data_IF_399561067619
#
_entry.id   IF_399561067619
#
_cell.length_a   1.000
_cell.length_b   1.000
_cell.length_c   1.000
_cell.angle_alpha   90.00
_cell.angle_beta   90.00
_cell.angle_gamma   90.00
#
_symmetry.space_group_name_H-M   'P 1'
#
loop_
_entity.id
_entity.type
_entity.pdbx_description
1 polymer ?
#
# COMPACT_ATOMS: atom_id res chain seq x y z
N UNK A 1 -12.01 60.06 -14.94
CA UNK A 1 -12.33 58.62 -15.07
C UNK A 1 -10.92 58.42 -14.53
N UNK A 2 -11.16 57.92 -13.00
CA UNK A 2 -9.81 57.33 -12.20
C UNK A 2 -10.70 55.95 -11.15
N UNK A 3 -10.63 55.65 -11.36
CA UNK A 3 -11.25 53.89 -10.68
C UNK A 3 -10.06 53.40 -9.77
N UNK A 4 -11.01 54.05 -8.63
CA UNK A 4 -10.22 53.57 -7.18
C UNK A 4 -10.10 51.83 -6.82
N UNK A 5 -8.93 51.44 -7.41
CA UNK A 5 -9.00 49.77 -7.17
C UNK A 5 -8.82 50.15 -5.49
N UNK A 6 -9.56 49.59 -4.35
CA UNK A 6 -10.14 49.48 -3.32
C UNK A 6 -9.11 47.86 -3.02
N UNK A 7 -7.77 47.94 -3.07
CA UNK A 7 -7.01 46.75 -2.99
C UNK A 7 -7.61 46.37 -1.45
N UNK A 8 -8.55 45.38 -1.10
CA UNK A 8 -8.86 44.93 0.40
C UNK A 8 -8.07 43.51 0.26
N UNK A 9 -6.60 44.55 0.94
CA UNK A 9 -5.65 43.65 1.84
C UNK A 9 -6.27 42.64 3.34
N UNK A 10 -7.17 41.52 2.90
CA UNK A 10 -7.15 41.00 4.10
C UNK A 10 -5.92 40.17 5.02
N UNK A 11 -5.90 41.22 6.20
CA UNK A 11 -4.92 40.73 6.86
C UNK A 11 -5.41 39.67 7.82
N UNK A 12 -4.59 38.76 8.04
CA UNK A 12 -4.24 37.25 8.66
C UNK A 12 -3.92 37.77 9.70
N UNK A 13 -4.99 37.18 10.96
CA UNK A 13 -5.34 37.53 12.40
C UNK A 13 -4.33 36.54 12.82
N UNK A 14 -3.40 36.61 14.45
CA UNK A 14 -3.27 35.84 14.95
C UNK A 14 -3.75 34.94 15.29
N UNK A 15 -5.03 34.72 15.61
CA UNK A 15 -5.82 33.99 15.91
C UNK A 15 -6.05 32.59 14.47
N UNK A 16 -6.11 33.41 13.34
CA UNK A 16 -6.26 32.75 12.12
C UNK A 16 -4.80 31.93 11.86
N UNK A 17 -3.56 32.31 12.27
CA UNK A 17 -2.43 31.81 11.83
C UNK A 17 -2.13 30.32 12.74
N UNK A 18 -2.68 30.21 14.51
CA UNK A 18 -3.03 29.54 14.89
C UNK A 18 -3.90 28.09 14.78
N UNK A 19 -5.05 29.02 14.18
CA UNK A 19 -5.60 27.82 13.65
C UNK A 19 -5.69 27.08 12.31
N UNK A 20 -4.58 27.91 11.79
CA UNK A 20 -4.42 26.98 10.18
C UNK A 20 -3.22 26.36 10.58
N UNK A 21 -2.60 26.40 12.06
CA UNK A 21 -1.65 25.85 12.31
C UNK A 21 -2.02 24.19 12.83
N UNK A 22 -3.08 24.51 13.87
CA UNK A 22 -3.81 23.46 14.43
C UNK A 22 -4.47 22.27 13.67
N UNK A 23 -4.65 23.14 11.88
CA UNK A 23 -5.39 22.28 11.28
C UNK A 23 -4.51 21.26 9.68
N UNK A 24 -3.10 22.05 10.39
CA UNK A 24 -2.23 21.20 9.66
C UNK A 24 -1.48 19.72 10.35
N UNK A 25 -1.51 20.27 11.89
CA UNK A 25 -1.06 19.01 12.99
C UNK A 25 -1.97 17.69 12.72
N UNK A 26 -3.55 18.72 12.55
CA UNK A 26 -4.40 17.73 13.12
C UNK A 26 -4.62 16.69 11.32
N UNK A 27 -4.26 17.64 9.94
CA UNK A 27 -4.08 16.87 8.73
C UNK A 27 -3.17 15.71 9.21
N UNK A 28 -1.82 16.02 9.61
CA UNK A 28 -0.84 14.93 9.56
C UNK A 28 -0.71 13.82 10.55
N UNK A 29 -1.78 14.42 11.67
CA UNK A 29 -2.41 12.84 12.67
C UNK A 29 -3.35 12.07 11.99
N UNK A 30 -4.90 12.84 11.35
CA UNK A 30 -5.05 11.93 10.36
C UNK A 30 -4.62 11.19 9.37
N UNK A 31 -3.12 11.29 8.55
CA UNK A 31 -2.39 11.18 7.56
C UNK A 31 -1.88 9.80 8.52
N UNK A 32 -1.65 9.48 9.55
CA UNK A 32 -0.30 9.18 10.38
C UNK A 32 -1.66 7.80 11.14
N UNK A 33 -2.72 8.33 11.35
CA UNK A 33 -4.06 7.59 11.85
C UNK A 33 -4.28 6.40 10.49
N UNK A 34 -4.52 6.74 9.53
CA UNK A 34 -5.07 6.42 8.21
C UNK A 34 -4.16 5.24 8.27
N UNK A 35 -2.71 5.76 8.12
CA UNK A 35 -1.66 4.65 7.30
C UNK A 35 -1.63 3.29 8.73
N UNK A 36 -2.02 3.63 9.65
CA UNK A 36 -1.90 2.53 11.20
C UNK A 36 -2.93 1.45 10.77
N UNK A 37 -4.17 1.77 10.08
CA UNK A 37 -5.59 1.16 9.57
C UNK A 37 -5.40 0.93 8.49
N UNK A 38 -4.41 1.09 7.32
CA UNK A 38 -4.83 0.58 6.08
C UNK A 38 -4.39 -1.17 6.54
N UNK A 39 -5.43 -1.76 5.49
CA UNK A 39 -5.30 -3.21 5.03
C UNK A 39 -4.49 -3.53 4.45
N UNK A 40 -3.24 -4.33 5.07
CA UNK A 40 -2.44 -5.03 3.66
C UNK A 40 -2.79 -5.84 3.10
N UNK A 41 -2.06 -5.91 1.68
CA UNK A 41 -2.29 -6.58 0.95
C UNK A 41 -0.84 -7.24 0.14
N UNK A 42 -0.73 -8.16 -0.65
CA UNK A 42 0.22 -8.54 -1.57
C UNK A 42 -0.77 -9.34 -3.21
N UNK A 43 -0.43 -8.72 -4.27
CA UNK A 43 -0.77 -8.89 -5.44
C UNK A 43 0.37 -10.18 -6.21
N UNK A 44 -0.07 -11.22 -5.91
CA UNK A 44 0.87 -12.21 -7.11
C UNK A 44 0.09 -11.89 -8.26
N UNK A 45 1.15 -12.05 -8.85
CA UNK A 45 0.52 -12.27 -11.02
C UNK A 45 1.68 -13.32 -11.11
N UNK A 46 1.22 -14.48 -11.75
CA UNK A 46 2.37 -15.06 -13.07
C UNK A 46 1.16 -15.06 -14.44
N UNK A 47 2.09 -15.71 -15.24
CA UNK A 47 1.96 -16.30 -16.33
C UNK A 47 1.89 -17.24 -17.40
N UNK A 48 1.34 -18.19 -17.77
CA UNK A 48 1.39 -19.52 -18.54
C UNK A 48 1.62 -19.26 -20.25
N UNK A 49 2.71 -19.82 -20.94
CA UNK A 49 2.85 -19.85 -22.20
C UNK A 49 2.28 -21.00 -22.66
N UNK A 50 2.03 -22.14 -21.82
CA UNK A 50 1.11 -23.18 -22.89
C UNK A 50 0.49 -23.83 -21.77
N UNK A 51 -1.27 -24.12 -21.58
CA UNK A 51 -0.77 -25.33 -19.93
C UNK A 51 -1.66 -26.64 -20.80
N UNK A 52 -0.43 -27.45 -20.83
CA UNK A 52 -1.05 -28.97 -20.97
C UNK A 52 -1.52 -30.11 -19.83
N UNK A 53 -2.63 -29.93 -20.43
CA UNK A 53 -3.14 -31.48 -19.09
C UNK A 53 -3.46 -30.43 -17.55
N UNK A 54 -3.14 -28.97 -17.63
CA UNK A 54 -3.35 -28.18 -16.74
C UNK A 54 -4.41 -28.31 -15.71
N UNK A 55 -5.29 -28.74 -15.00
CA UNK A 55 -6.41 -28.62 -14.21
C UNK A 55 -6.78 -27.05 -13.12
N UNK A 56 -5.51 -26.33 -12.94
CA UNK A 56 -5.65 -25.10 -12.52
C UNK A 56 -4.68 -24.82 -11.31
N UNK A 57 -4.47 -23.90 -10.90
CA UNK A 57 -3.22 -23.26 -9.43
C UNK A 57 -3.47 -22.91 -8.28
N UNK A 58 -2.65 -23.82 -7.14
CA UNK A 58 -2.74 -23.30 -6.00
C UNK A 58 -1.84 -22.22 -5.72
N UNK A 59 -2.02 -21.32 -4.64
CA UNK A 59 -0.94 -20.55 -4.18
C UNK A 59 -0.50 -21.21 -2.70
N UNK A 60 0.53 -20.90 -2.42
CA UNK A 60 1.06 -21.56 -0.82
C UNK A 60 2.10 -20.16 -0.85
N UNK A 61 1.79 -19.97 0.78
CA UNK A 61 2.59 -18.70 1.67
C UNK A 61 3.19 -19.32 3.03
N UNK A 62 4.80 -18.67 2.94
CA UNK A 62 5.54 -19.07 4.23
C UNK A 62 6.42 -17.80 4.31
N UNK A 63 6.69 -17.10 5.73
CA UNK A 63 7.01 -16.12 6.01
C UNK A 63 8.80 -16.21 5.99
N UNK A 64 9.44 -17.85 5.57
CA UNK A 64 10.52 -18.31 5.71
C UNK A 64 10.75 -18.67 4.15
N UNK A 65 11.83 -18.76 3.30
CA UNK A 65 12.11 -18.80 1.73
C UNK A 65 12.27 -20.99 2.07
N UNK A 66 12.74 -20.81 3.73
CA UNK A 66 12.90 -23.00 3.65
C UNK A 66 11.82 -23.04 4.67
N UNK A 67 11.03 -22.09 4.75
CA UNK A 67 9.76 -22.45 5.83
C UNK A 67 8.64 -23.51 5.33
N UNK A 68 7.85 -23.81 6.29
CA UNK A 68 6.68 -24.35 5.77
C UNK A 68 5.59 -23.19 4.76
N UNK A 69 5.44 -23.57 3.93
CA UNK A 69 4.37 -23.43 3.21
C UNK A 69 3.11 -23.67 3.51
N UNK A 70 2.12 -22.51 3.44
CA UNK A 70 0.87 -23.16 3.72
C UNK A 70 -0.15 -22.42 2.76
N UNK A 71 -0.85 -23.37 2.67
CA UNK A 71 -1.58 -23.14 1.15
C UNK A 71 -3.04 -21.90 1.37
N UNK A 72 -2.98 -20.88 0.63
CA UNK A 72 -3.45 -19.77 1.22
C UNK A 72 -5.24 -19.96 -0.13
N UNK A 73 -4.87 -20.34 -0.99
CA UNK A 73 -6.08 -20.66 -2.34
C UNK A 73 -7.10 -21.61 -1.37
N UNK A 74 -8.33 -20.81 -1.11
CA UNK A 74 -9.94 -21.94 -0.50
C UNK A 74 -9.83 -23.31 -1.62
N UNK A 75 -10.03 -22.67 -2.84
CA UNK A 75 -10.38 -23.36 -3.96
C UNK A 75 -9.02 -23.56 -5.09
N UNK A 76 -9.55 -24.37 -5.87
CA UNK A 76 -8.32 -24.75 -7.38
C UNK A 76 -8.23 -23.43 -8.18
N UNK A 77 -7.50 -22.70 -8.29
CA UNK A 77 -7.70 -21.79 -9.91
C UNK A 77 -8.14 -22.50 -10.85
N UNK A 78 -8.60 -21.98 -11.27
CA UNK A 78 -9.03 -22.95 -12.58
C UNK A 78 -8.17 -22.41 -14.08
N UNK A 79 -7.45 -23.39 -14.55
CA UNK A 79 -6.82 -23.09 -15.80
C UNK A 79 -7.31 -22.40 -17.07
N UNK A 80 -7.07 -21.72 -17.42
CA UNK A 80 -8.02 -21.10 -18.55
C UNK A 80 -7.13 -20.50 -19.77
N UNK A 81 -5.52 -20.84 -19.89
CA UNK A 81 -4.71 -21.58 -20.96
C UNK A 81 -5.60 -23.07 -21.49
N UNK A 82 -4.67 -23.36 -23.14
CA UNK A 82 -4.27 -24.80 -23.06
C UNK A 82 -3.39 -24.94 -23.72
N UNK A 83 -3.28 -26.10 -24.87
CA UNK A 83 -1.80 -27.09 -25.05
C UNK A 83 -1.28 -25.63 -25.91
N UNK A 84 -1.82 -24.69 -26.54
CA UNK A 84 -1.23 -23.98 -27.79
C UNK A 84 -0.98 -22.15 -26.92
N UNK A 85 -1.66 -22.12 -25.88
CA UNK A 85 -2.17 -20.82 -25.58
C UNK A 85 -2.26 -20.73 -23.99
N UNK A 86 -1.14 -19.80 -23.43
CA UNK A 86 -1.48 -19.87 -21.88
C UNK A 86 -2.29 -18.50 -21.53
N UNK A 87 -2.53 -18.05 -20.25
CA UNK A 87 -3.23 -17.21 -19.72
C UNK A 87 -2.67 -16.67 -18.25
N UNK A 88 -2.79 -15.09 -18.18
CA UNK A 88 -2.56 -14.54 -16.98
C UNK A 88 -3.39 -14.67 -16.08
N UNK A 89 -2.81 -14.43 -14.74
CA UNK A 89 -3.48 -14.56 -13.70
C UNK A 89 -3.16 -13.78 -12.29
N UNK A 90 -3.99 -13.49 -11.44
CA UNK A 90 -3.81 -12.78 -10.36
C UNK A 90 -4.22 -13.27 -9.37
N UNK A 91 -4.09 -13.03 -7.97
CA UNK A 91 -4.75 -13.43 -6.88
C UNK A 91 -3.97 -12.43 -5.50
N UNK A 92 -4.89 -11.90 -5.04
CA UNK A 92 -4.61 -11.19 -3.44
C UNK A 92 -4.52 -11.53 -2.02
N UNK A 93 -3.93 -11.76 -1.83
CA UNK A 93 -3.57 -11.77 0.14
C UNK A 93 -4.06 -10.79 0.82
N UNK A 94 -5.05 -11.10 1.21
CA UNK A 94 -5.78 -9.64 1.82
C UNK A 94 -5.27 -10.36 4.03
N UNK A 95 -4.09 -11.53 3.94
CA UNK A 95 -3.93 -11.79 5.42
C UNK A 95 -2.49 -10.86 5.65
N UNK A 96 -2.06 -10.72 5.05
CA UNK A 96 -0.43 -10.15 5.34
C UNK A 96 -0.74 -9.38 6.33
N UNK A 97 0.87 -9.08 6.84
CA UNK A 97 1.23 -7.83 7.71
C UNK A 97 2.08 -6.72 7.25
N UNK A 98 1.74 -5.63 7.87
CA UNK A 98 2.86 -4.63 7.18
C UNK A 98 4.44 -4.80 7.78
N UNK A 99 5.60 -4.53 7.31
CA UNK A 99 6.66 -4.57 7.61
C UNK A 99 7.37 -6.50 8.04
N UNK A 100 6.00 -7.04 7.25
CA UNK A 100 6.96 -8.48 7.14
C UNK A 100 7.09 -8.62 5.75
N UNK A 101 8.03 -10.04 5.34
CA UNK A 101 7.98 -10.30 4.74
C UNK A 101 7.58 -11.94 3.92
N UNK A 102 6.60 -11.89 2.72
CA UNK A 102 6.53 -13.50 2.14
C UNK A 102 6.93 -14.03 1.35
N UNK A 103 6.53 -15.35 1.64
CA UNK A 103 7.44 -16.07 0.41
C UNK A 103 6.52 -16.66 -0.33
N UNK A 104 5.68 -16.68 -1.40
CA UNK A 104 4.83 -17.48 -2.36
C UNK A 104 5.25 -18.40 -3.45
N UNK A 105 4.75 -19.87 -3.09
CA UNK A 105 5.35 -20.71 -3.92
C UNK A 105 3.87 -21.37 -4.95
N UNK A 106 3.88 -21.18 -6.37
CA UNK A 106 3.15 -21.50 -6.96
C UNK A 106 2.80 -23.11 -7.39
N UNK A 107 1.60 -24.49 -7.03
CA UNK A 107 1.27 -25.36 -7.77
C UNK A 107 0.96 -25.45 -8.76
N UNK A 108 0.94 -26.32 -9.66
CA UNK A 108 0.32 -26.66 -11.07
C UNK A 108 -0.45 -28.04 -10.47
N UNK A 109 -1.53 -28.23 -10.58
CA UNK A 109 -2.53 -29.63 -10.59
C UNK A 109 -2.60 -29.85 -11.80
N UNK A 110 -2.54 -31.27 -11.92
CA UNK A 110 -2.82 -31.72 -13.37
C UNK A 110 -3.84 -31.92 -13.41
N UNK A 111 -5.03 -32.43 -14.44
CA UNK A 111 -6.54 -33.29 -14.75
C UNK A 111 -6.13 -34.99 -14.17
N UNK A 112 -5.05 -35.41 -14.07
CA UNK A 112 -4.71 -36.26 -13.63
C UNK A 112 -4.12 -36.41 -12.17
N UNK A 113 -4.27 -35.32 -11.08
CA UNK A 113 -4.39 -35.01 -10.20
C UNK A 113 -2.67 -34.98 -9.44
N UNK A 114 -2.22 -35.14 -10.74
CA UNK A 114 -0.34 -34.89 -10.29
C UNK A 114 -0.37 -33.40 -10.10
N UNK A 115 0.74 -33.05 -9.48
CA UNK A 115 1.22 -31.84 -8.98
C UNK A 115 2.29 -31.35 -9.39
N UNK A 116 2.59 -30.63 -9.57
CA UNK A 116 4.09 -29.65 -9.86
C UNK A 116 4.14 -28.53 -9.07
N UNK A 117 5.08 -28.25 -8.17
CA UNK A 117 5.91 -27.21 -7.40
C UNK A 117 6.65 -26.06 -7.79
N UNK A 118 7.02 -25.04 -7.88
CA UNK A 118 7.85 -24.46 -8.15
C UNK A 118 8.95 -23.78 -7.55
N UNK A 119 9.32 -24.75 -6.40
CA UNK A 119 10.18 -24.42 -5.12
C UNK A 119 11.26 -23.86 -5.80
N UNK A 120 12.05 -23.52 -6.82
CA UNK A 120 13.29 -22.50 -7.22
C UNK A 120 12.63 -21.11 -7.87
N UNK A 121 11.14 -20.70 -8.13
CA UNK A 121 10.93 -19.97 -8.41
C UNK A 121 9.51 -19.39 -7.62
N UNK A 122 10.23 -18.60 -6.05
CA UNK A 122 9.29 -18.32 -5.24
C UNK A 122 8.96 -16.58 -5.50
N UNK A 123 7.63 -16.29 -5.63
CA UNK A 123 7.51 -14.77 -5.73
C UNK A 123 7.98 -14.09 -4.05
N UNK A 124 8.71 -13.23 -4.11
CA UNK A 124 9.25 -12.50 -2.43
C UNK A 124 8.66 -11.39 -3.14
N UNK A 125 7.85 -10.84 -1.29
CA UNK A 125 7.03 -9.82 -1.24
C UNK A 125 7.64 -8.77 -0.29
N UNK A 126 7.94 -8.23 0.41
CA UNK A 126 8.11 -6.58 0.76
C UNK A 126 6.70 -6.10 1.76
N UNK A 127 5.85 -6.24 2.17
CA UNK A 127 5.19 -4.95 2.72
C UNK A 127 5.41 -4.03 3.47
N UNK A 128 5.30 -2.79 2.84
CA UNK A 128 6.04 -1.69 3.27
C UNK A 128 5.09 -1.30 5.12
N UNK A 129 5.30 -1.06 6.15
CA UNK A 129 4.41 -0.67 7.29
C UNK A 129 4.52 0.90 6.72
N UNK A 130 4.98 2.02 6.67
CA UNK A 130 5.16 3.41 5.99
C UNK A 130 6.40 3.67 5.05
N UNK A 131 6.08 3.99 4.27
CA UNK A 131 6.46 4.56 3.39
C UNK A 131 7.85 5.65 3.68
N UNK A 132 8.81 6.36 3.13
CA UNK A 132 9.39 7.67 3.25
C UNK A 132 8.69 8.55 2.87
N UNK A 133 8.05 8.57 1.75
CA UNK A 133 7.67 9.57 1.14
C UNK A 133 5.88 10.33 2.03
N UNK A 134 5.45 8.99 2.45
CA UNK A 134 4.73 9.37 3.74
C UNK A 134 5.62 10.14 5.26
N UNK A 135 6.66 9.29 5.42
CA UNK A 135 7.22 10.18 6.49
C UNK A 135 7.13 11.65 6.25
N UNK A 136 8.03 11.67 5.16
CA UNK A 136 8.27 13.20 4.46
C UNK A 136 6.72 13.97 4.80
N UNK A 137 5.69 13.55 3.84
CA UNK A 137 4.74 14.27 3.90
C UNK A 137 4.22 14.94 5.44
N UNK A 138 4.56 13.81 6.34
CA UNK A 138 3.88 13.96 7.83
C UNK A 138 4.75 14.97 8.36
N UNK A 139 6.00 14.69 8.08
CA UNK A 139 7.15 16.07 8.63
C UNK A 139 6.63 17.54 7.84
N UNK A 140 6.53 17.61 6.71
CA UNK A 140 6.06 18.72 6.11
C UNK A 140 4.91 19.41 6.77
N UNK A 141 3.63 18.46 6.84
CA UNK A 141 2.84 18.86 7.84
C UNK A 141 2.87 19.61 8.91
N UNK A 142 3.96 18.83 9.93
CA UNK A 142 3.61 19.24 10.90
C UNK A 142 5.01 20.55 11.17
N UNK A 143 6.20 20.88 10.40
CA UNK A 143 6.72 21.80 10.35
C UNK A 143 5.70 22.70 10.00
N UNK A 144 5.16 22.67 9.18
CA UNK A 144 4.14 23.76 8.69
C UNK A 144 3.42 24.32 9.65
N UNK A 145 2.67 23.05 10.42
CA UNK A 145 1.34 23.76 11.47
C UNK A 145 2.42 24.55 12.70
N UNK A 146 3.45 23.70 13.12
CA UNK A 146 4.29 24.47 14.12
C UNK A 146 4.70 25.84 13.63
N UNK A 147 5.25 26.36 12.49
CA UNK A 147 5.66 27.46 12.07
C UNK A 147 4.56 27.93 12.04
N UNK A 148 3.80 28.29 11.79
CA UNK A 148 2.38 28.80 11.98
C UNK A 148 1.70 29.55 13.50
N UNK A 149 1.57 28.48 14.02
CA UNK A 149 1.62 28.54 15.54
C UNK A 149 2.59 29.51 16.01
N UNK A 150 3.74 29.06 16.06
CA UNK A 150 4.52 29.76 16.85
C UNK A 150 4.85 31.14 16.06
N UNK A 151 4.62 31.54 14.69
CA UNK A 151 4.46 33.18 14.43
C UNK A 151 3.07 33.65 14.61
N UNK A 152 1.67 32.90 14.89
CA UNK A 152 0.84 33.51 15.37
C UNK A 152 0.92 33.89 16.73
N UNK A 153 1.55 33.04 17.66
CA UNK A 153 1.74 33.32 18.65
C UNK A 153 2.68 34.58 19.25
N UNK A 154 3.81 34.66 18.37
CA UNK A 154 4.48 35.63 18.52
C UNK A 154 3.61 37.33 18.21
N UNK A 155 3.28 37.00 17.74
CA UNK A 155 1.89 38.68 16.98
C UNK A 155 0.73 38.73 18.55
N UNK A 156 1.19 38.23 19.31
CA UNK A 156 -0.10 38.70 20.72
C UNK A 156 0.84 39.43 21.20
N UNK A 157 0.68 40.95 21.48
CA UNK A 157 1.09 42.18 22.13
C UNK A 157 0.99 41.67 23.47
N UNK A 158 2.74 41.85 24.24
CA UNK A 158 2.89 41.74 25.46
C UNK A 158 1.89 42.68 26.55
#
# INVERSE_FOLDING_TARGET
MKDSYQTNSRTVTTSSLVYMGAVWLFVAAVILIFQLFRPATVRIEWETATELQTAGFHLYRSQSPEGEFVRITESLIPAKGNTVSGASYSFVDNSVRPGETYYYLLEEVELDATTRRYEDDLFVFTVPRITWGVVVLIAVCVLIGLGLIVSGLKEVPQ
#
